data_IF_858384104078
#
_entry.id   IF_858384104078
#
_cell.length_a   1.000
_cell.length_b   1.000
_cell.length_c   1.000
_cell.angle_alpha   90.00
_cell.angle_beta   90.00
_cell.angle_gamma   90.00
#
_symmetry.space_group_name_H-M   'P 1'
#
loop_
_entity.id
_entity.type
_entity.pdbx_description
1 polymer ?
#
# COMPACT_ATOMS: atom_id res chain seq x y z
N UNK A 1 7.23 9.26 14.35
CA UNK A 1 5.85 7.84 14.73
C UNK A 1 6.19 6.70 14.41
N UNK A 2 5.65 5.82 15.36
CA UNK A 2 6.33 4.08 14.78
C UNK A 2 5.20 3.55 14.38
N UNK A 3 5.57 3.13 13.17
CA UNK A 3 4.11 2.07 12.28
C UNK A 3 4.34 1.03 13.14
N UNK A 4 3.39 -0.20 12.98
CA UNK A 4 3.30 -1.33 13.26
C UNK A 4 3.61 -2.15 11.85
N UNK A 5 4.07 -3.43 12.34
CA UNK A 5 4.64 -4.14 10.95
C UNK A 5 3.01 -4.48 10.14
N UNK A 6 1.67 -4.45 10.25
CA UNK A 6 0.95 -4.70 9.47
C UNK A 6 0.53 -3.22 8.90
N UNK A 7 0.84 -2.05 9.48
CA UNK A 7 0.46 -0.98 8.83
C UNK A 7 1.49 -0.85 7.56
N UNK A 8 2.60 -0.86 7.86
CA UNK A 8 3.84 -1.32 6.86
C UNK A 8 3.77 -2.08 5.56
N UNK A 9 2.81 -3.14 6.06
CA UNK A 9 2.91 -3.83 5.11
C UNK A 9 1.48 -3.72 4.56
N UNK A 10 0.33 -2.98 4.96
CA UNK A 10 -0.80 -2.47 3.91
C UNK A 10 -0.14 -1.11 2.81
N UNK A 11 0.82 -0.55 3.43
CA UNK A 11 1.21 0.36 2.63
C UNK A 11 1.69 -0.15 1.80
N UNK A 12 2.61 -0.90 2.10
CA UNK A 12 3.90 -1.51 0.48
C UNK A 12 2.63 -2.40 -0.40
N UNK A 13 1.49 -2.86 0.15
CA UNK A 13 0.78 -3.38 -0.89
C UNK A 13 -0.25 -1.98 -1.42
N UNK A 14 -0.64 -1.12 -0.87
CA UNK A 14 -1.23 0.19 -1.33
C UNK A 14 -0.51 0.81 -2.19
N UNK A 15 0.80 0.96 -2.20
CA UNK A 15 1.62 2.14 -3.07
C UNK A 15 1.49 2.31 -4.13
N UNK A 16 2.02 3.55 -4.85
CA UNK A 16 2.08 3.95 -6.29
C UNK A 16 3.28 3.86 -6.66
N UNK A 17 3.52 3.32 -7.60
CA UNK A 17 4.37 3.10 -8.63
C UNK A 17 4.88 4.25 -9.22
N UNK A 18 6.24 4.54 -8.73
CA UNK A 18 6.64 6.29 -9.72
C UNK A 18 6.92 6.21 -11.03
N UNK A 19 7.59 5.02 -11.26
CA UNK A 19 7.84 4.92 -12.69
C UNK A 19 7.19 4.76 -13.61
N UNK A 20 5.89 3.83 -12.97
CA UNK A 20 4.75 3.67 -14.24
C UNK A 20 3.40 4.19 -13.82
N UNK A 21 3.39 5.27 -12.94
CA UNK A 21 2.37 6.16 -12.04
C UNK A 21 1.19 5.79 -11.76
N UNK A 22 1.28 4.28 -11.98
CA UNK A 22 0.24 2.85 -11.38
C UNK A 22 -0.12 3.11 -9.83
N UNK A 23 -1.39 3.23 -9.52
CA UNK A 23 -1.81 2.64 -7.90
C UNK A 23 -1.93 1.42 -7.69
N UNK A 24 -1.60 0.98 -6.52
CA UNK A 24 -2.38 -0.47 -6.08
C UNK A 24 -3.20 0.26 -5.11
N UNK A 25 -4.55 -1.03 -4.53
CA UNK A 25 -5.12 -0.51 -3.49
C UNK A 25 -5.25 -2.28 -2.74
N UNK A 26 -5.26 -2.25 -1.02
CA UNK A 26 -5.84 -2.94 -0.22
C UNK A 26 -7.05 -2.95 -0.65
N UNK A 27 -7.59 -4.42 -0.74
CA UNK A 27 -9.58 -4.94 -0.38
C UNK A 27 -9.60 -4.92 1.07
N UNK A 28 -10.49 -4.24 1.47
CA UNK A 28 -10.35 -3.86 3.32
C UNK A 28 -11.87 -5.71 3.31
N UNK A 29 -10.84 -6.41 3.37
CA UNK A 29 -12.12 -8.09 3.92
C UNK A 29 -12.49 -8.78 4.79
N UNK A 30 -11.17 -7.62 6.02
CA UNK A 30 -11.39 -8.47 7.39
C UNK A 30 -11.38 -7.30 8.15
N UNK A 31 -11.68 -7.53 9.69
CA UNK A 31 -11.82 -6.80 10.66
C UNK A 31 -10.48 -5.64 11.15
N UNK A 32 -9.79 -6.75 10.88
CA UNK A 32 -8.21 -6.82 11.48
C UNK A 32 -7.42 -5.73 9.83
N UNK A 33 -7.89 -6.05 8.76
CA UNK A 33 -7.25 -4.37 7.37
C UNK A 33 -8.27 -3.49 8.07
N UNK A 34 -9.13 -3.33 8.44
CA UNK A 34 -10.09 -2.54 8.56
C UNK A 34 -10.06 -1.40 10.08
N UNK A 35 -9.16 -2.36 10.73
CA UNK A 35 -8.28 -1.83 12.01
C UNK A 35 -7.01 -0.97 11.75
N UNK A 36 -6.17 -1.45 10.62
CA UNK A 36 -5.09 -0.78 10.58
C UNK A 36 -5.22 0.25 8.90
N UNK A 37 -6.08 -0.06 8.37
CA UNK A 37 -6.67 0.63 7.28
C UNK A 37 -7.10 2.18 8.13
N UNK A 38 -8.03 2.58 9.38
CA UNK A 38 -8.43 3.13 9.97
C UNK A 38 -6.88 4.22 10.44
N UNK A 39 -6.11 3.19 11.23
CA UNK A 39 -4.95 3.92 11.71
C UNK A 39 -4.32 4.50 11.23
N UNK A 40 -3.93 4.36 9.85
CA UNK A 40 -3.30 4.73 8.54
C UNK A 40 -4.03 6.31 8.24
N UNK A 41 -5.30 6.22 8.08
CA UNK A 41 -6.00 7.00 7.71
C UNK A 41 -5.90 8.60 8.78
N UNK A 42 -6.22 8.18 9.83
CA UNK A 42 -5.89 8.83 10.74
C UNK A 42 -4.75 9.66 11.00
N UNK A 43 -3.79 8.64 10.48
CA UNK A 43 -2.10 9.40 10.53
C UNK A 43 -1.93 10.25 9.19
N UNK A 44 -2.96 10.35 8.59
CA UNK A 44 -2.95 11.20 6.57
C UNK A 44 -2.05 10.27 5.77
N UNK A 45 -1.51 8.87 6.43
CA UNK A 45 -0.69 7.93 5.47
C UNK A 45 -1.64 7.07 4.39
N UNK A 46 -2.90 7.48 4.13
CA UNK A 46 -3.89 6.85 3.26
C UNK A 46 -5.27 7.36 3.07
N UNK A 47 -6.27 6.71 2.41
CA UNK A 47 -7.75 6.95 2.11
C UNK A 47 -8.16 5.56 2.08
N UNK A 48 -9.74 5.49 2.84
CA UNK A 48 -10.50 4.73 2.51
C UNK A 48 -11.50 5.27 1.58
N UNK A 49 -11.67 4.55 0.54
CA UNK A 49 -12.69 4.54 -0.53
C UNK A 49 -13.49 3.65 -0.03
N UNK A 50 -14.94 3.67 1.10
CA UNK A 50 -16.03 3.28 1.05
C UNK A 50 -17.15 3.14 -0.32
N UNK A 51 -17.28 2.31 -0.86
CA UNK A 51 -18.36 1.58 -2.04
C UNK A 51 -19.67 1.59 -1.32
N UNK A 52 -20.10 1.67 -0.22
CA UNK A 52 -21.05 1.33 0.71
C UNK A 52 -22.56 1.64 0.15
N UNK A 53 -22.21 3.20 -0.39
CA UNK A 53 -22.84 3.87 -0.88
C UNK A 53 -23.78 3.55 -2.27
N UNK A 54 -23.09 2.53 -2.76
CA UNK A 54 -23.30 2.14 -4.46
C UNK A 54 -24.72 0.69 -4.33
N UNK A 55 -25.04 0.34 -3.07
CA UNK A 55 -25.98 -0.55 -2.91
C UNK A 55 -25.61 -2.29 -3.17
N UNK A 56 -25.15 -3.28 -2.57
CA UNK A 56 -24.72 -4.46 -2.74
C UNK A 56 -23.41 -4.73 -2.68
N UNK A 57 -22.85 -5.23 -1.52
CA UNK A 57 -21.71 -5.80 -1.70
C UNK A 57 -20.17 -5.09 -2.26
N UNK A 58 -20.23 -4.01 -2.58
CA UNK A 58 -19.19 -3.05 -2.75
C UNK A 58 -17.50 -3.03 -1.94
N UNK A 59 -16.50 -3.67 -2.32
CA UNK A 59 -15.60 -4.02 -1.69
C UNK A 59 -15.00 -2.57 -1.38
N UNK A 60 -14.88 -2.39 -0.56
CA UNK A 60 -14.16 -1.19 0.56
C UNK A 60 -12.34 -1.29 0.48
N UNK A 61 -12.14 0.12 -0.37
CA UNK A 61 -10.30 -0.08 -0.57
C UNK A 61 -9.87 1.26 0.54
N UNK A 62 -8.69 0.46 0.64
CA UNK A 62 -7.69 1.79 0.95
C UNK A 62 -6.72 1.83 0.05
N UNK A 63 -6.14 2.84 0.20
CA UNK A 63 -5.30 3.77 -1.12
C UNK A 63 -4.28 4.70 -0.33
N UNK A 64 -2.88 4.50 -0.12
CA UNK A 64 -2.03 5.17 0.51
C UNK A 64 -1.72 6.65 -0.44
N UNK A 65 -1.71 7.62 0.35
CA UNK A 65 -1.43 9.03 -0.19
C UNK A 65 -0.24 9.19 -1.22
N UNK A 66 -0.95 10.14 -1.90
CA UNK A 66 0.06 10.79 -2.96
C UNK A 66 1.83 11.16 -2.35
N UNK A 67 2.01 11.09 -1.43
CA UNK A 67 3.40 11.20 -1.01
C UNK A 67 4.30 9.70 -1.20
N UNK A 68 3.68 8.50 -1.17
CA UNK A 68 4.17 7.44 -1.68
C UNK A 68 4.60 6.47 -0.41
N UNK A 69 3.43 6.81 0.86
CA UNK A 69 4.41 6.25 2.18
C UNK A 69 4.45 4.51 2.18
N UNK A 70 4.03 3.98 1.09
CA UNK A 70 5.48 3.01 0.71
C UNK A 70 5.43 2.05 -0.38
N UNK A 71 6.03 2.09 -1.97
CA UNK A 71 6.76 0.94 -1.93
C UNK A 71 7.93 0.60 -1.10
N UNK A 72 8.14 0.03 0.06
CA UNK A 72 9.19 -0.31 0.51
C UNK A 72 9.62 -1.48 0.43
N UNK A 73 10.44 -1.73 -0.47
CA UNK A 73 11.27 -2.96 -0.97
C UNK A 73 12.49 -3.20 0.43
N UNK A 74 11.86 -4.36 1.54
CA UNK A 74 12.86 -4.94 2.47
C UNK A 74 13.70 -6.04 1.39
N UNK A 75 14.86 -5.12 1.27
CA UNK A 75 16.04 -6.23 0.19
C UNK A 75 15.26 -7.52 0.14
N UNK A 76 15.48 -7.91 -0.65
CA UNK A 76 16.27 -9.49 -1.33
C UNK A 76 17.38 -8.71 -2.50
N UNK A 77 18.44 -9.14 -1.96
CA UNK A 77 19.28 -9.46 -2.92
C UNK A 77 19.00 -9.90 -4.16
N UNK A 78 18.70 -9.51 -5.55
CA UNK A 78 18.99 -10.78 -6.58
C UNK A 78 20.18 -9.89 -7.15
N UNK A 79 21.41 -10.58 -7.40
CA UNK A 79 22.49 -10.56 -8.69
C UNK A 79 21.63 -10.46 -9.60
N UNK A 80 21.37 -10.18 -10.52
CA UNK A 80 21.68 -10.03 -12.42
C UNK A 80 21.40 -8.23 -12.98
N UNK A 81 22.04 -7.53 -12.90
CA UNK A 81 22.32 -6.98 -14.41
C UNK A 81 23.32 -6.24 -14.87
N UNK A 82 24.23 -5.91 -13.98
CA UNK A 82 25.39 -4.96 -13.83
C UNK A 82 26.24 -5.91 -14.43
N UNK A 83 27.19 -7.48 -14.61
CA UNK A 83 27.97 -7.75 -14.86
C UNK A 83 28.09 -8.05 -16.41
N UNK A 84 26.91 -7.12 -16.73
CA UNK A 84 26.69 -6.69 -18.31
C UNK A 84 27.62 -5.59 -19.03
N UNK A 85 28.31 -4.60 -17.96
CA UNK A 85 28.94 -2.97 -18.04
C UNK A 85 30.67 -3.58 -17.76
N UNK A 86 30.94 -4.66 -17.68
CA UNK A 86 32.27 -4.78 -17.51
C UNK A 86 33.11 -5.99 -17.99
N UNK A 87 32.14 -6.61 -18.93
CA UNK A 87 32.92 -7.39 -20.26
C UNK A 87 33.39 -7.60 -21.25
#
# INVERSE_FOLDING_TARGET
MKLSQSQLLMLRVSGRDEATGQGRSVRLMSARNWHTAYSLERKGLGRIEDNRLTGKNAASYFFANEAGAAIIYPEEGRETEERKLAA
#
